data_IF_529240494590
#
_entry.id   IF_529240494590
#
_cell.length_a   1.000
_cell.length_b   1.000
_cell.length_c   1.000
_cell.angle_alpha   90.00
_cell.angle_beta   90.00
_cell.angle_gamma   90.00
#
_symmetry.space_group_name_H-M   'P 1'
#
loop_
_entity.id
_entity.type
_entity.pdbx_description
1 polymer ?
#
# COMPACT_ATOMS: atom_id res chain seq x y z
N UNK A 1 42.72 -22.84 -16.30
CA UNK A 1 41.53 -22.76 -17.15
C UNK A 1 40.47 -22.79 -16.23
N UNK A 2 40.05 -21.48 -15.76
CA UNK A 2 39.21 -21.10 -14.82
C UNK A 2 38.18 -20.06 -15.19
N UNK A 3 37.74 -19.85 -16.40
CA UNK A 3 37.04 -19.12 -16.85
C UNK A 3 35.41 -19.23 -17.49
N UNK A 4 34.95 -19.83 -16.63
CA UNK A 4 33.86 -20.72 -16.90
C UNK A 4 32.38 -20.24 -16.12
N UNK A 5 32.64 -19.53 -15.16
CA UNK A 5 31.92 -19.43 -13.57
C UNK A 5 31.74 -17.64 -13.24
N UNK A 6 31.88 -16.90 -13.91
CA UNK A 6 31.30 -16.14 -13.56
C UNK A 6 29.88 -15.35 -14.34
N UNK A 7 29.30 -15.93 -15.19
CA UNK A 7 28.07 -15.17 -16.07
C UNK A 7 26.78 -15.39 -15.17
N UNK A 8 26.76 -15.96 -13.99
CA UNK A 8 25.93 -16.63 -13.49
C UNK A 8 25.63 -15.41 -11.99
N UNK A 9 26.23 -14.50 -11.77
CA UNK A 9 25.74 -13.61 -10.99
C UNK A 9 25.14 -12.24 -11.42
N UNK A 10 24.29 -11.55 -10.99
CA UNK A 10 23.62 -10.26 -11.55
C UNK A 10 22.59 -10.55 -12.55
N UNK A 11 21.83 -11.13 -12.35
CA UNK A 11 20.37 -11.01 -13.42
C UNK A 11 19.42 -11.28 -11.85
N UNK A 12 19.11 -10.25 -11.03
CA UNK A 12 17.79 -10.38 -10.26
C UNK A 12 17.05 -9.91 -11.08
N UNK A 13 16.07 -10.19 -11.57
CA UNK A 13 15.05 -9.80 -11.95
C UNK A 13 14.62 -8.53 -11.08
N UNK A 14 14.39 -7.50 -11.17
CA UNK A 14 14.06 -6.32 -10.57
C UNK A 14 13.02 -6.30 -10.44
N UNK A 15 11.94 -7.55 -10.16
CA UNK A 15 10.74 -7.55 -10.39
C UNK A 15 10.79 -6.64 -8.75
N UNK A 16 10.90 -5.10 -8.85
CA UNK A 16 10.13 -3.93 -8.12
C UNK A 16 9.00 -3.99 -9.01
N UNK A 17 7.79 -4.35 -8.58
CA UNK A 17 6.59 -4.42 -8.58
C UNK A 17 6.46 -3.25 -8.15
N UNK A 18 6.23 -2.18 -8.65
CA UNK A 18 5.56 -0.87 -7.96
C UNK A 18 3.92 -1.10 -7.71
N UNK A 19 3.91 -1.02 -6.54
CA UNK A 19 2.52 -1.02 -5.29
C UNK A 19 1.71 -0.23 -5.77
N UNK A 20 0.63 -0.67 -6.59
CA UNK A 20 -0.26 0.52 -7.11
C UNK A 20 -0.58 1.24 -5.81
N UNK A 21 -1.19 2.34 -6.13
CA UNK A 21 -1.70 3.44 -5.14
C UNK A 21 -2.85 2.99 -4.18
N UNK A 22 -3.44 1.47 -4.47
CA UNK A 22 -4.28 1.26 -3.86
C UNK A 22 -4.01 0.57 -2.86
N UNK A 23 -2.73 0.04 -3.26
CA UNK A 23 -1.93 -1.40 -2.58
C UNK A 23 -1.60 -0.20 -1.55
N UNK A 24 -0.71 0.57 -1.42
CA UNK A 24 -0.32 1.38 -0.51
C UNK A 24 -1.51 1.76 0.02
N UNK A 25 -2.26 2.42 -0.10
CA UNK A 25 -3.31 2.93 0.84
C UNK A 25 -3.64 2.23 1.83
N UNK A 26 -3.96 0.62 1.40
CA UNK A 26 -4.01 -0.09 2.23
C UNK A 26 -2.84 -0.93 3.39
N UNK A 27 -1.57 -0.56 2.88
CA UNK A 27 -0.76 -0.82 3.87
C UNK A 27 -0.63 0.94 5.01
N UNK A 28 -0.86 1.75 4.47
CA UNK A 28 -0.89 2.79 5.05
C UNK A 28 -1.88 2.77 6.50
N UNK A 29 -3.10 2.69 6.05
CA UNK A 29 -4.16 2.10 6.65
C UNK A 29 -4.36 0.88 7.62
N UNK A 30 -3.65 -0.09 7.46
CA UNK A 30 -3.53 -0.78 8.54
C UNK A 30 -2.29 -0.42 9.76
N UNK A 31 -1.07 0.40 8.58
CA UNK A 31 -0.10 0.73 9.82
C UNK A 31 -1.05 1.32 11.00
N UNK A 32 -2.13 2.68 10.19
CA UNK A 32 -2.19 3.16 11.39
C UNK A 32 -3.46 2.77 12.05
N UNK A 33 -3.90 1.38 11.80
CA UNK A 33 -4.86 0.66 12.74
C UNK A 33 -6.04 1.11 12.58
N UNK A 34 -6.35 1.75 10.83
CA UNK A 34 -8.10 1.65 10.24
C UNK A 34 -8.06 0.69 9.26
N UNK A 35 -9.09 0.23 8.62
CA UNK A 35 -9.11 -0.27 7.66
C UNK A 35 -10.62 0.95 6.53
N UNK A 36 -10.83 0.49 5.25
CA UNK A 36 -11.11 1.32 4.02
C UNK A 36 -11.40 0.16 3.45
N UNK A 37 -12.75 0.22 2.45
CA UNK A 37 -12.89 -0.81 1.70
C UNK A 37 -12.62 -0.32 0.35
N UNK A 38 -12.21 -1.36 -0.20
CA UNK A 38 -12.06 -1.04 -1.72
C UNK A 38 -12.78 -0.18 -2.64
N UNK A 39 -13.93 -0.02 -2.25
CA UNK A 39 -14.75 1.70 -3.16
C UNK A 39 -14.52 2.24 -2.34
N UNK A 40 -14.22 2.83 -1.14
CA UNK A 40 -13.61 3.85 -0.57
C UNK A 40 -12.34 4.21 -1.01
N UNK A 41 -11.66 3.57 -1.08
CA UNK A 41 -10.24 3.83 -1.86
C UNK A 41 -10.19 4.35 -2.89
N UNK A 42 -11.40 3.51 -4.01
CA UNK A 42 -11.10 4.09 -5.12
C UNK A 42 -12.01 4.78 -5.45
N UNK A 43 -12.97 5.77 -4.87
CA UNK A 43 -13.65 6.62 -4.66
C UNK A 43 -12.35 8.01 -4.40
N UNK A 44 -11.94 7.58 -3.26
CA UNK A 44 -10.57 8.55 -3.10
C UNK A 44 -9.72 8.67 -4.00
N UNK A 45 -9.15 7.95 -4.52
CA UNK A 45 -8.31 7.69 -5.57
C UNK A 45 -8.62 8.60 -6.71
N UNK A 46 -10.07 8.47 -7.78
CA UNK A 46 -10.52 8.78 -7.87
C UNK A 46 -10.54 11.01 -7.62
N UNK A 47 -11.36 11.15 -6.76
CA UNK A 47 -11.48 12.53 -6.36
C UNK A 47 -9.95 13.18 -6.65
N UNK A 48 -8.71 12.99 -5.74
CA UNK A 48 -7.77 13.08 -5.96
C UNK A 48 -6.35 13.22 -6.68
N UNK A 49 -7.33 12.54 -7.93
CA UNK A 49 -6.79 12.28 -9.61
C UNK A 49 -7.61 13.45 -9.97
N UNK A 50 -8.71 14.24 -9.57
CA UNK A 50 -8.98 15.24 -10.26
C UNK A 50 -8.57 16.86 -9.55
N UNK A 51 -7.76 16.29 -8.74
CA UNK A 51 -6.95 17.79 -7.91
C UNK A 51 -5.99 18.50 -8.35
N UNK A 52 -5.63 19.45 -9.54
CA UNK A 52 -4.74 19.97 -9.60
C UNK A 52 -4.10 20.55 -8.77
N UNK A 53 -3.04 20.24 -8.37
CA UNK A 53 -1.57 19.35 -8.60
C UNK A 53 -1.83 19.03 -7.46
N UNK A 54 -1.72 17.86 -7.14
CA UNK A 54 -1.05 17.07 -5.97
C UNK A 54 -0.76 15.45 -7.01
N UNK A 55 0.34 14.89 -6.29
CA UNK A 55 0.50 13.58 -6.31
C UNK A 55 -0.08 12.55 -5.40
N UNK A 56 -0.57 11.80 -6.33
CA UNK A 56 -1.88 11.14 -5.73
C UNK A 56 -1.29 9.65 -5.12
N UNK A 57 -1.16 9.47 -4.13
CA UNK A 57 -0.42 8.86 -3.03
C UNK A 57 -0.87 8.10 -2.04
N UNK A 58 -0.18 7.08 -1.32
CA UNK A 58 -0.93 6.68 -0.02
C UNK A 58 -1.54 7.60 1.30
N UNK A 59 0.08 8.12 0.97
CA UNK A 59 -0.89 9.09 2.25
C UNK A 59 -1.78 10.61 1.81
N UNK A 60 -1.88 10.69 0.71
CA UNK A 60 -2.68 11.86 0.76
C UNK A 60 -4.40 11.30 0.22
N UNK A 61 -4.43 9.78 -0.05
CA UNK A 61 -5.80 9.12 0.12
C UNK A 61 -6.16 8.67 1.48
N UNK A 62 -5.02 8.55 2.40
CA UNK A 62 -5.23 8.40 3.77
C UNK A 62 -5.86 9.54 4.63
N UNK A 63 -5.23 10.67 4.04
CA UNK A 63 -5.28 11.94 4.67
C UNK A 63 -7.27 12.46 4.57
N UNK A 64 -7.23 11.83 3.30
CA UNK A 64 -8.53 12.41 2.49
C UNK A 64 -9.87 11.47 3.34
N UNK A 65 -9.35 10.06 3.85
CA UNK A 65 -10.40 9.45 4.35
C UNK A 65 -10.89 9.30 5.73
N UNK A 66 -9.23 9.89 6.86
CA UNK A 66 -9.68 10.54 8.29
C UNK A 66 -10.48 11.53 7.64
N UNK A 67 -10.13 12.75 7.35
CA UNK A 67 -10.34 14.25 7.49
C UNK A 67 -12.22 13.88 6.85
N UNK A 68 -12.56 13.09 6.39
CA UNK A 68 -13.98 12.96 5.85
C UNK A 68 -15.02 11.52 6.57
N UNK A 69 -14.31 10.72 7.97
CA UNK A 69 -14.56 9.78 8.60
C UNK A 69 -15.00 8.96 7.91
N UNK A 70 -14.19 8.56 7.18
CA UNK A 70 -14.48 7.58 5.81
C UNK A 70 -14.16 5.85 6.51
N UNK A 71 -12.82 5.98 6.90
CA UNK A 71 -12.51 4.97 7.21
C UNK A 71 -12.52 5.20 9.10
N UNK A 72 -12.60 3.50 9.18
CA UNK A 72 -13.27 3.22 10.24
C UNK A 72 -11.67 2.77 11.37
N UNK A 73 -11.70 3.42 12.31
CA UNK A 73 -10.62 2.66 13.40
C UNK A 73 -10.73 1.19 13.63
N UNK A 74 -10.12 0.32 13.09
CA UNK A 74 -10.03 -0.80 13.28
C UNK A 74 -9.23 -1.07 15.24
N UNK A 75 -10.25 -1.77 16.18
CA UNK A 75 -9.53 -1.37 17.36
C UNK A 75 -7.80 -2.77 17.35
N UNK A 76 -7.13 -2.29 18.36
CA UNK A 76 -6.01 -2.86 17.75
C UNK A 76 -5.69 -4.12 18.32
N UNK A 77 -6.90 -5.11 18.66
CA UNK A 77 -6.86 -6.33 19.20
C UNK A 77 -7.41 -7.14 17.83
N UNK A 78 -7.69 -6.56 16.55
CA UNK A 78 -7.79 -7.08 15.00
C UNK A 78 -6.29 -7.24 13.84
N UNK A 79 -5.44 -6.01 14.60
CA UNK A 79 -4.32 -5.92 13.72
C UNK A 79 -3.03 -7.18 13.73
N UNK A 80 -3.45 -7.79 15.55
CA UNK A 80 -2.59 -8.81 15.79
C UNK A 80 -3.25 -10.28 14.94
N UNK A 81 -4.21 -10.46 14.83
CA UNK A 81 -4.69 -11.40 13.90
C UNK A 81 -3.96 -11.65 12.75
N UNK A 82 -3.77 -10.53 11.69
CA UNK A 82 -3.38 -10.94 10.84
C UNK A 82 -1.89 -11.51 10.45
N UNK A 83 -1.12 -11.29 11.37
CA UNK A 83 0.08 -11.12 11.52
C UNK A 83 0.56 -12.86 12.10
N UNK A 84 -0.37 -13.35 12.71
CA UNK A 84 -0.31 -15.25 13.37
C UNK A 84 -0.81 -15.96 12.63
N UNK A 85 -1.10 -15.73 10.63
CA UNK A 85 -1.15 -16.99 9.96
C UNK A 85 0.57 -17.23 9.42
N UNK A 86 1.79 -16.48 9.73
CA UNK A 86 3.17 -17.16 9.37
C UNK A 86 3.71 -17.73 10.64
N UNK A 87 3.26 -18.90 11.29
CA UNK A 87 3.98 -19.67 11.41
C UNK A 87 3.51 -21.31 11.97
#
# INVERSE_FOLDING_TARGET
MLTKLIYAMYTIPKITKKRTVKEETRYYLQCQGYDATDQEIQRAIWRERKRPPGIVNGWSIHSYLMHNKIAKRVSKNAVVASDQSIF
#
